data_IF_997365187939
#
_entry.id   IF_997365187939
#
_cell.length_a   1.000
_cell.length_b   1.000
_cell.length_c   1.000
_cell.angle_alpha   90.00
_cell.angle_beta   90.00
_cell.angle_gamma   90.00
#
_symmetry.space_group_name_H-M   'P 1'
#
loop_
_entity.id
_entity.type
_entity.pdbx_description
1 polymer ?
#
# COMPACT_ATOMS: atom_id res chain seq x y z
N UNK A 1 11.28 -20.07 -19.86
CA UNK A 1 12.13 -18.99 -19.89
C UNK A 1 12.03 -18.96 -18.02
N UNK A 2 13.83 -19.19 -17.67
CA UNK A 2 13.74 -18.87 -16.09
C UNK A 2 13.69 -17.09 -16.41
N UNK A 3 13.23 -16.62 -15.18
CA UNK A 3 12.55 -15.16 -14.28
C UNK A 3 14.15 -14.54 -14.52
N UNK A 4 15.22 -14.89 -14.64
CA UNK A 4 16.52 -14.33 -14.97
C UNK A 4 16.79 -13.71 -16.08
N UNK A 5 16.31 -14.54 -17.03
CA UNK A 5 16.69 -14.33 -18.72
C UNK A 5 15.63 -13.14 -19.06
N UNK A 6 14.76 -13.07 -18.72
CA UNK A 6 13.59 -12.06 -18.90
C UNK A 6 13.83 -10.73 -17.98
N UNK A 7 14.70 -11.26 -16.68
CA UNK A 7 15.26 -9.75 -15.72
C UNK A 7 16.53 -9.36 -16.98
N UNK A 8 17.41 -9.71 -17.14
CA UNK A 8 18.62 -9.32 -18.28
C UNK A 8 18.16 -8.48 -19.28
N UNK A 9 16.96 -9.19 -19.99
CA UNK A 9 16.61 -8.49 -20.82
C UNK A 9 15.94 -6.99 -20.65
N UNK A 10 15.11 -7.03 -19.60
CA UNK A 10 14.29 -5.67 -19.33
C UNK A 10 14.74 -4.51 -18.72
N UNK A 11 15.73 -4.92 -17.30
CA UNK A 11 16.22 -4.12 -17.13
C UNK A 11 17.93 -4.24 -16.80
N UNK A 12 18.60 -4.64 -17.96
CA UNK A 12 19.91 -5.17 -17.70
C UNK A 12 21.04 -5.94 -16.80
N UNK A 13 22.16 -6.27 -17.09
CA UNK A 13 22.52 -7.18 -16.10
C UNK A 13 23.29 -6.37 -14.57
N UNK A 14 22.90 -5.29 -14.43
CA UNK A 14 23.74 -5.08 -13.39
C UNK A 14 22.47 -3.99 -12.05
N UNK A 15 21.61 -4.11 -13.34
CA UNK A 15 20.19 -4.02 -11.61
C UNK A 15 19.57 -5.35 -11.17
N UNK A 16 19.89 -4.68 -9.54
CA UNK A 16 19.38 -5.39 -8.60
C UNK A 16 17.89 -5.45 -8.67
N UNK A 17 17.10 -6.59 -8.70
CA UNK A 17 15.57 -6.91 -8.29
C UNK A 17 15.04 -6.20 -7.01
N UNK A 18 13.71 -5.39 -7.07
CA UNK A 18 13.59 -5.09 -5.81
C UNK A 18 12.52 -6.44 -5.56
N UNK A 19 12.42 -6.72 -4.20
CA UNK A 19 11.20 -7.77 -4.31
C UNK A 19 10.70 -7.21 -2.93
N UNK A 20 9.04 -7.12 -3.10
CA UNK A 20 8.83 -7.16 -1.50
C UNK A 20 8.17 -7.80 -0.92
N UNK A 21 8.60 -7.75 0.45
CA UNK A 21 8.19 -9.27 1.29
C UNK A 21 7.49 -8.90 2.73
N UNK A 22 6.30 -9.49 2.65
CA UNK A 22 5.58 -9.14 4.34
C UNK A 22 6.92 -9.71 5.26
N UNK A 23 6.33 -9.39 6.62
CA UNK A 23 7.58 -8.94 7.23
C UNK A 23 8.49 -10.34 7.86
N UNK A 24 7.36 -11.23 7.62
CA UNK A 24 7.76 -12.81 8.34
C UNK A 24 8.96 -13.30 7.46
N UNK A 25 8.55 -13.01 6.04
CA UNK A 25 9.46 -13.27 4.81
C UNK A 25 10.40 -12.16 4.92
N UNK A 26 10.66 -10.78 5.02
CA UNK A 26 11.73 -10.16 4.69
C UNK A 26 12.85 -10.74 5.81
N UNK A 27 12.35 -11.04 7.12
CA UNK A 27 13.64 -11.28 7.96
C UNK A 27 14.26 -12.58 7.50
N UNK A 28 13.38 -13.32 6.97
CA UNK A 28 14.57 -14.86 6.48
C UNK A 28 15.29 -14.40 5.11
N UNK A 29 13.91 -13.75 4.42
CA UNK A 29 15.35 -13.31 3.25
C UNK A 29 16.67 -12.17 3.39
N UNK A 30 16.25 -11.56 4.36
CA UNK A 30 17.80 -10.85 5.33
C UNK A 30 18.71 -12.27 5.30
N UNK A 31 18.14 -12.94 6.69
CA UNK A 31 19.33 -13.79 7.02
C UNK A 31 19.76 -14.90 5.23
N UNK A 32 19.02 -15.05 4.76
CA UNK A 32 19.32 -15.47 3.22
C UNK A 32 20.69 -15.31 2.38
N UNK A 33 20.40 -13.74 2.12
CA UNK A 33 21.09 -12.50 1.79
C UNK A 33 21.86 -12.56 2.56
N UNK A 34 22.59 -12.73 3.72
CA UNK A 34 23.87 -12.55 4.48
C UNK A 34 24.43 -13.76 4.46
N UNK A 35 23.58 -14.42 4.23
CA UNK A 35 24.24 -16.07 3.82
C UNK A 35 25.11 -16.25 2.62
N UNK A 36 24.28 -15.48 1.65
CA UNK A 36 24.40 -15.52 0.14
C UNK A 36 25.15 -14.42 -0.64
N UNK A 37 26.20 -14.24 -0.63
CA UNK A 37 26.41 -12.79 -1.33
C UNK A 37 26.38 -12.37 -2.56
N UNK A 38 26.44 -13.62 -2.72
CA UNK A 38 26.34 -13.88 -4.70
C UNK A 38 24.87 -13.42 -5.02
N UNK A 39 23.70 -13.84 -4.10
CA UNK A 39 22.12 -13.09 -4.29
C UNK A 39 21.99 -11.50 -3.87
N UNK A 40 23.17 -11.02 -3.28
CA UNK A 40 22.70 -9.84 -2.53
C UNK A 40 22.74 -8.76 -3.58
N UNK A 41 23.85 -9.22 -4.83
CA UNK A 41 23.78 -8.13 -6.03
C UNK A 41 22.94 -7.94 -6.69
N UNK A 42 22.20 -8.86 -6.47
CA UNK A 42 21.25 -9.62 -6.98
C UNK A 42 19.58 -8.94 -7.06
N UNK A 43 19.56 -9.14 -5.81
CA UNK A 43 17.91 -8.83 -5.28
C UNK A 43 18.11 -7.79 -3.59
N UNK A 44 17.77 -6.97 -4.10
CA UNK A 44 17.31 -5.92 -2.46
C UNK A 44 16.08 -5.85 -2.55
N UNK A 45 15.95 -6.89 -1.01
CA UNK A 45 14.76 -6.68 -0.30
C UNK A 45 14.40 -5.69 0.17
N UNK A 46 12.66 -5.87 0.04
CA UNK A 46 12.16 -4.36 0.68
C UNK A 46 10.82 -4.95 1.54
N UNK A 47 10.70 -4.02 2.91
CA UNK A 47 9.81 -4.68 4.00
C UNK A 47 8.58 -4.22 3.35
N UNK A 48 7.19 -4.92 2.94
CA UNK A 48 5.83 -4.56 2.81
C UNK A 48 5.29 -3.85 3.47
N UNK A 49 5.09 -3.06 2.94
CA UNK A 49 4.35 -1.78 4.74
C UNK A 49 2.95 -1.91 3.93
N UNK A 50 1.98 -3.02 2.96
CA UNK A 50 0.41 -2.92 2.40
C UNK A 50 -0.11 -3.23 4.05
N UNK A 51 0.41 -3.93 4.88
CA UNK A 51 -0.47 -3.98 6.11
C UNK A 51 -0.21 -2.85 7.37
N UNK A 52 0.92 -2.40 7.23
CA UNK A 52 1.13 -1.13 8.11
C UNK A 52 0.16 0.04 7.71
N UNK A 53 0.00 0.20 6.17
CA UNK A 53 -0.68 1.31 5.31
C UNK A 53 -2.32 0.98 5.69
N UNK A 54 -2.74 -0.22 5.50
CA UNK A 54 -4.13 -0.97 5.50
C UNK A 54 -3.96 -0.53 7.56
N UNK A 55 -3.40 -0.67 8.11
CA UNK A 55 -3.76 -0.61 9.68
C UNK A 55 -3.74 1.06 10.35
N UNK A 56 -3.32 2.04 9.16
CA UNK A 56 -3.04 3.79 9.33
C UNK A 56 -4.46 4.23 8.68
N UNK A 57 -4.44 3.83 7.74
CA UNK A 57 -6.12 3.67 7.34
C UNK A 57 -7.54 3.37 7.91
N UNK A 58 -7.00 2.24 8.35
CA UNK A 58 -8.25 1.93 9.32
C UNK A 58 -8.30 3.03 10.64
N UNK A 59 -7.24 3.20 11.00
CA UNK A 59 -7.08 4.19 12.39
C UNK A 59 -7.58 5.72 11.77
N UNK A 60 -7.60 5.96 10.31
CA UNK A 60 -7.64 7.44 10.03
C UNK A 60 -9.18 7.32 9.69
N UNK A 61 -9.63 6.50 9.07
CA UNK A 61 -11.54 5.92 9.26
C UNK A 61 -12.05 5.68 10.69
N UNK A 62 -11.64 5.20 11.37
CA UNK A 62 -12.20 5.12 12.76
C UNK A 62 -12.06 6.58 13.88
N UNK A 63 -11.25 7.46 13.43
CA UNK A 63 -10.85 8.12 14.15
C UNK A 63 -11.74 9.71 13.54
N UNK A 64 -12.14 9.39 12.08
CA UNK A 64 -13.40 10.11 11.31
C UNK A 64 -14.70 9.85 11.69
N UNK A 65 -15.21 8.46 12.86
CA UNK A 65 -16.76 7.77 13.19
C UNK A 65 -17.26 9.05 13.48
N UNK A 66 -18.67 9.17 13.23
CA UNK A 66 -19.17 10.25 13.65
C UNK A 66 -18.48 11.97 12.94
N UNK A 67 -17.71 12.20 12.49
CA UNK A 67 -17.58 13.48 11.62
C UNK A 67 -18.54 13.98 10.94
N UNK A 68 -19.43 13.33 10.08
CA UNK A 68 -20.31 13.27 9.48
C UNK A 68 -19.69 12.56 7.46
N UNK A 69 -18.29 12.64 7.22
CA UNK A 69 -17.88 12.63 6.40
C UNK A 69 -18.60 11.58 5.58
N UNK A 70 -19.58 10.49 6.17
CA UNK A 70 -19.89 9.26 5.36
C UNK A 70 -20.92 9.78 5.12
N UNK A 71 -21.65 10.54 5.50
CA UNK A 71 -23.16 11.34 5.52
C UNK A 71 -22.71 12.07 3.78
N UNK A 72 -21.75 12.98 3.84
CA UNK A 72 -20.76 13.82 2.91
C UNK A 72 -20.84 13.19 1.82
N UNK A 73 -20.32 11.94 1.74
CA UNK A 73 -19.77 10.90 0.74
C UNK A 73 -21.05 10.75 0.42
N UNK A 74 -22.06 10.42 0.93
CA UNK A 74 -23.74 9.33 0.39
C UNK A 74 -24.06 10.69 -0.28
N UNK A 75 -24.60 11.90 0.62
CA UNK A 75 -25.06 12.53 -0.18
C UNK A 75 -24.53 13.44 -1.24
N UNK A 76 -23.25 13.16 -1.52
CA UNK A 76 -22.53 13.57 -2.76
C UNK A 76 -22.75 12.52 -3.83
N UNK A 77 -23.40 11.75 -3.62
CA UNK A 77 -23.29 10.69 -4.47
C UNK A 77 -22.10 9.89 -4.69
N UNK A 78 -20.85 9.97 -4.05
CA UNK A 78 -19.92 9.92 -4.32
C UNK A 78 -19.27 8.18 -4.53
N UNK A 79 -20.06 8.22 -2.97
CA UNK A 79 -19.89 6.91 -2.68
C UNK A 79 -21.32 5.80 -1.67
N UNK A 80 -21.91 4.80 -2.07
CA UNK A 80 -23.04 4.32 -1.55
C UNK A 80 -22.29 3.19 -0.15
N UNK A 81 -23.36 3.61 0.90
CA UNK A 81 -23.41 2.99 2.15
C UNK A 81 -22.30 1.92 2.46
N UNK A 82 -22.63 0.78 1.99
CA UNK A 82 -21.66 -0.22 1.78
C UNK A 82 -19.95 0.20 1.38
N UNK A 83 -20.09 1.05 0.57
CA UNK A 83 -18.58 1.36 -0.16
C UNK A 83 -18.19 2.13 1.34
N UNK A 84 -18.85 2.97 1.11
CA UNK A 84 -18.33 4.18 2.97
C UNK A 84 -17.88 3.37 4.10
N UNK A 85 -18.89 2.20 4.85
CA UNK A 85 -18.25 1.16 5.43
C UNK A 85 -16.99 0.83 4.70
N UNK A 86 -16.68 0.17 4.20
CA UNK A 86 -15.24 -0.01 3.59
C UNK A 86 -14.07 0.12 3.55
N UNK A 87 -14.37 1.34 2.96
CA UNK A 87 -13.64 2.64 3.69
C UNK A 87 -13.09 2.80 4.65
N UNK A 88 -13.83 3.36 5.22
CA UNK A 88 -13.59 3.66 7.09
C UNK A 88 -13.47 2.39 7.90
N UNK A 89 -13.39 0.97 7.55
CA UNK A 89 -12.61 -0.12 7.68
C UNK A 89 -11.01 -0.45 7.39
N UNK A 90 -11.02 -0.15 6.09
CA UNK A 90 -9.95 -0.58 5.40
C UNK A 90 -10.33 -1.53 4.78
N UNK A 91 -11.64 -2.29 4.35
CA UNK A 91 -11.52 -3.58 4.26
C UNK A 91 -10.56 -3.56 2.39
N UNK A 92 -10.77 -2.28 2.06
CA UNK A 92 -10.49 -2.10 0.50
C UNK A 92 -9.14 -1.75 0.26
N UNK A 93 -7.78 -1.99 0.35
CA UNK A 93 -6.75 -0.83 0.98
C UNK A 93 -6.71 0.37 -0.34
N UNK A 94 -6.72 0.13 -1.97
CA UNK A 94 -7.12 0.96 -2.77
C UNK A 94 -7.90 2.24 -2.69
N UNK A 95 -9.36 1.51 -2.40
CA UNK A 95 -10.52 2.48 -2.72
C UNK A 95 -10.54 3.21 -1.39
N UNK A 96 -9.94 2.56 0.20
CA UNK A 96 -9.99 3.42 1.04
C UNK A 96 -8.90 4.80 1.01
N UNK A 97 -7.84 4.45 0.09
CA UNK A 97 -6.68 5.15 0.20
C UNK A 97 -7.26 6.42 -0.59
N UNK A 98 -7.38 5.96 -2.30
CA UNK A 98 -8.39 6.93 -2.59
C UNK A 98 -8.88 8.28 -2.26
N UNK A 99 -10.21 7.64 -1.68
CA UNK A 99 -11.08 8.02 -0.83
C UNK A 99 -10.65 9.03 0.04
N UNK A 100 -9.73 8.76 1.48
CA UNK A 100 -9.13 9.52 2.29
C UNK A 100 -8.52 10.79 1.28
N UNK A 101 -7.25 10.25 0.24
CA UNK A 101 -6.99 11.20 -0.38
C UNK A 101 -7.86 12.44 -1.09
N UNK A 102 -8.60 11.75 -1.86
CA UNK A 102 -9.58 12.86 -2.37
C UNK A 102 -10.19 13.70 -1.48
N UNK A 103 -10.54 12.96 -0.46
CA UNK A 103 -11.54 13.62 0.64
C UNK A 103 -10.02 14.75 1.21
N UNK A 104 -9.26 14.56 1.75
CA UNK A 104 -8.14 15.66 2.14
C UNK A 104 -8.12 16.49 1.40
N UNK A 105 -8.17 16.09 -0.29
CA UNK A 105 -7.74 17.39 -1.04
C UNK A 105 -8.91 18.22 -1.42
N UNK A 106 -9.92 17.86 -1.40
CA UNK A 106 -11.42 18.50 -2.07
C UNK A 106 -11.38 19.38 -0.11
N UNK A 107 -10.90 18.50 1.03
CA UNK A 107 -11.37 19.84 2.19
C UNK A 107 -9.97 20.68 2.25
N UNK A 108 -9.18 20.22 1.44
CA UNK A 108 -7.91 21.55 1.48
C UNK A 108 -8.52 22.59 0.59
N UNK A 109 -8.85 22.45 -0.45
CA UNK A 109 -9.03 23.60 -1.57
C UNK A 109 -10.07 23.89 -0.98
N UNK A 110 -11.40 23.43 -0.16
CA UNK A 110 -12.30 24.24 0.34
C UNK A 110 -12.03 25.24 1.28
N UNK A 111 -10.96 24.99 2.57
CA UNK A 111 -10.57 25.49 3.03
C UNK A 111 -9.76 27.22 3.26
N UNK A 112 -9.54 26.76 1.80
CA UNK A 112 -9.12 28.33 1.37
C UNK A 112 -9.57 28.83 0.35
#
# INVERSE_FOLDING_TARGET
MQANQLRKLAVGEDHPTVITFDMALYEKVVQLLDARPDLKQMVVPRLGELHVVMAALRALGASMENSGIDDAWMEADVYGPATTRQILKCTHYKRALHAHIYSYVALYEMAL
#
